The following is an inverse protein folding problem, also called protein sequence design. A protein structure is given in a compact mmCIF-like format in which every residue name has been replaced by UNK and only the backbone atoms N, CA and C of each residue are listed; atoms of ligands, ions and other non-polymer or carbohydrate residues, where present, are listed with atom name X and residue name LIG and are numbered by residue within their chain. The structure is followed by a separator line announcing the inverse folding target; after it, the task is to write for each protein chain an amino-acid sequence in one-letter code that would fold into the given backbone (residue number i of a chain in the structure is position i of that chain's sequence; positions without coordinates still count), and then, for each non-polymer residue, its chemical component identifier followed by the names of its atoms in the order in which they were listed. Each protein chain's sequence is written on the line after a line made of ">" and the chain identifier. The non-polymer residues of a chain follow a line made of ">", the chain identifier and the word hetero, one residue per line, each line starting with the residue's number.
data_IF_077418074213
#
_entry.id   IF_077418074213
#
_cell.length_a   1.000
_cell.length_b   1.000
_cell.length_c   1.000
_cell.angle_alpha   90.00
_cell.angle_beta   90.00
_cell.angle_gamma   90.00
#
_symmetry.space_group_name_H-M   'P 1'
#
loop_
_entity.id
_entity.type
_entity.pdbx_description
1 polymer ?
#
# COMPACT_ATOMS: atom_id res chain seq x y z
N UNK A 1 9.64 -0.40 2.06
CA UNK A 1 8.89 -0.27 3.15
C UNK A 1 8.12 1.24 3.66
N UNK A 2 6.61 1.19 2.76
CA UNK A 2 5.81 2.35 3.35
C UNK A 2 5.17 2.00 4.66
N UNK A 3 5.12 2.93 5.66
CA UNK A 3 4.53 3.53 6.87
C UNK A 3 4.03 4.71 6.37
N UNK A 4 2.79 4.38 6.94
CA UNK A 4 1.68 6.02 6.60
C UNK A 4 1.25 6.08 8.01
N UNK A 5 1.03 6.99 8.76
CA UNK A 5 0.30 7.94 9.59
C UNK A 5 -1.18 7.93 9.77
N UNK A 6 -2.02 7.80 10.20
CA UNK A 6 -3.56 8.56 9.92
C UNK A 6 -3.49 9.12 10.84
N UNK A 7 -4.40 10.25 10.91
CA UNK A 7 -5.07 11.25 12.16
C UNK A 7 -6.38 10.82 11.34
N UNK A 8 -7.16 11.94 12.89
CA UNK A 8 -8.52 11.70 13.07
C UNK A 8 -9.31 11.71 14.04
N UNK A 9 -10.49 11.94 13.95
CA UNK A 9 -11.40 11.35 15.38
C UNK A 9 -11.45 9.85 15.76
N UNK A 10 -11.40 9.55 16.90
CA UNK A 10 -11.28 8.64 17.05
C UNK A 10 -12.28 7.34 16.65
N UNK A 11 -13.44 7.45 16.10
CA UNK A 11 -14.30 7.17 15.26
C UNK A 11 -13.84 6.76 13.43
N UNK A 12 -13.32 7.95 13.07
CA UNK A 12 -12.81 7.99 11.62
C UNK A 12 -11.33 6.76 11.81
N UNK A 13 -10.76 7.00 12.44
CA UNK A 13 -9.27 6.30 12.51
C UNK A 13 -10.13 4.89 12.64
N UNK A 14 -11.14 4.44 13.56
CA UNK A 14 -11.23 2.63 13.88
C UNK A 14 -12.13 2.36 12.17
N UNK A 15 -12.89 3.34 12.12
CA UNK A 15 -13.87 3.12 11.01
C UNK A 15 -12.61 2.79 9.47
N UNK A 16 -11.17 3.49 9.68
CA UNK A 16 -10.59 3.57 8.26
C UNK A 16 -9.76 1.97 8.72
N UNK A 17 -9.37 2.21 9.92
CA UNK A 17 -8.59 0.45 10.54
C UNK A 17 -9.27 -0.66 10.12
N UNK A 18 -10.60 -0.74 10.55
CA UNK A 18 -11.27 -1.63 10.28
C UNK A 18 -11.71 -2.41 8.78
N UNK A 19 -11.34 -0.68 8.11
CA UNK A 19 -11.71 -1.55 6.61
C UNK A 19 -10.09 -1.81 5.97
N UNK A 20 -8.79 -1.40 6.47
CA UNK A 20 -7.84 -1.58 5.96
C UNK A 20 -7.15 -3.05 6.48
N UNK A 21 -7.77 -3.54 7.81
CA UNK A 21 -7.59 -4.64 8.17
C UNK A 21 -7.93 -5.69 7.66
N UNK A 22 -9.41 -5.32 6.86
CA UNK A 22 -9.57 -6.48 5.70
C UNK A 22 -9.62 -7.06 4.55
N UNK A 23 -8.12 -6.38 4.50
CA UNK A 23 -7.50 -6.77 3.17
C UNK A 23 -5.99 -7.18 3.65
N UNK A 24 -5.52 -8.88 3.04
CA UNK A 24 -4.70 -9.25 3.83
C UNK A 24 -2.83 -8.84 3.45
N UNK A 25 -2.76 -7.88 2.47
CA UNK A 25 -1.78 -7.43 2.27
C UNK A 25 -1.53 -5.73 2.68
N UNK A 26 -1.96 -5.84 4.23
CA UNK A 26 -1.50 -5.08 4.98
C UNK A 26 -1.69 -5.17 6.49
N UNK A 27 -0.66 -5.18 7.28
CA UNK A 27 -0.18 -5.04 8.37
C UNK A 27 -0.78 -4.02 9.22
N UNK A 28 -1.47 -4.02 9.78
CA UNK A 28 -2.30 -3.08 10.55
C UNK A 28 -1.62 -2.87 12.29
N UNK A 29 -0.88 -1.77 12.70
CA UNK A 29 -0.39 -2.41 13.88
C UNK A 29 -1.04 -0.54 14.84
N UNK A 30 -2.12 -0.98 15.15
CA UNK A 30 -2.94 0.22 16.08
C UNK A 30 -2.52 0.43 17.32
N UNK A 31 -2.16 1.20 17.32
CA UNK A 31 -1.63 2.11 19.05
C UNK A 31 -2.17 3.64 18.98
N UNK A 32 -3.61 3.65 20.07
CA UNK A 32 -4.32 4.70 20.39
C UNK A 32 -2.94 5.45 21.21
N UNK A 33 -2.69 6.87 21.47
CA UNK A 33 -1.68 7.60 21.63
C UNK A 33 -2.92 8.80 22.06
N UNK A 34 -3.64 9.49 22.89
CA UNK A 34 -4.00 10.43 23.83
C UNK A 34 -3.02 11.47 23.75
N UNK A 35 -2.81 12.60 22.89
CA UNK A 35 -1.72 13.54 23.05
C UNK A 35 -2.58 14.75 23.50
N UNK A 36 -2.12 14.91 24.94
CA UNK A 36 -3.14 16.25 25.59
C UNK A 36 -2.62 17.31 25.32
N UNK A 37 -1.38 17.29 23.81
CA UNK A 37 -0.70 18.56 24.02
C UNK A 37 -0.73 19.07 22.22
N UNK A 38 -2.17 18.97 21.54
CA UNK A 38 -2.25 19.13 20.27
C UNK A 38 -3.25 20.11 19.81
N UNK A 39 -4.15 19.93 20.60
CA UNK A 39 -5.35 20.37 20.55
C UNK A 39 -5.80 21.48 22.19
N UNK A 40 -6.29 22.81 21.48
CA UNK A 40 -7.11 23.87 22.48
C UNK A 40 -8.42 23.66 22.61
N UNK A 41 -9.34 22.47 21.64
CA UNK A 41 -10.64 22.14 22.00
C UNK A 41 -10.38 20.49 22.48
N UNK A 42 -11.35 19.85 23.10
CA UNK A 42 -11.70 18.84 23.68
C UNK A 42 -11.77 17.72 22.83
N UNK A 43 -11.22 17.71 21.75
CA UNK A 43 -11.19 16.66 20.76
C UNK A 43 -10.08 15.53 21.18
N UNK A 44 -10.32 14.22 20.79
CA UNK A 44 -9.58 13.01 21.05
C UNK A 44 -8.92 12.80 19.79
N UNK A 45 -7.52 12.90 19.26
CA UNK A 45 -7.30 12.41 17.48
C UNK A 45 -6.45 11.43 18.34
N UNK A 46 -7.02 10.10 17.40
CA UNK A 46 -6.06 8.56 17.61
C UNK A 46 -4.76 8.61 15.58
N UNK A 47 -4.16 7.93 16.36
CA UNK A 47 -3.39 7.55 15.25
C UNK A 47 -3.14 5.76 14.75
N UNK A 48 -2.61 5.68 13.77
CA UNK A 48 -2.50 4.17 13.59
C UNK A 48 -1.11 4.16 12.43
N UNK A 49 -0.25 3.41 13.07
CA UNK A 49 0.91 2.78 11.83
C UNK A 49 0.30 1.61 11.03
N UNK A 50 0.78 1.75 9.50
CA UNK A 50 0.03 0.73 8.43
C UNK A 50 1.68 0.14 8.05
N UNK A 51 1.48 -1.13 8.23
CA UNK A 51 2.81 -1.69 7.14
C UNK A 51 2.38 -2.17 6.13
N UNK A 52 2.42 -1.76 4.43
CA UNK A 52 2.24 -2.61 3.30
C UNK A 52 3.27 -3.95 3.67
N UNK A 53 2.45 -5.22 3.42
CA UNK A 53 3.33 -6.51 3.34
C UNK A 53 2.43 -6.91 2.43
N UNK A 54 2.84 -6.97 1.16
CA UNK A 54 2.47 -8.11 -0.04
C UNK A 54 2.49 -9.34 -0.08
N UNK A 55 1.65 -10.00 0.00
CA UNK A 55 1.65 -11.75 0.53
C UNK A 55 2.27 -12.22 -0.83
N UNK A 56 2.49 -11.96 -1.75
CA UNK A 56 2.89 -13.02 -2.93
C UNK A 56 3.98 -11.90 -3.64
N UNK A 57 5.07 -12.26 -3.53
CA UNK A 57 6.31 -12.02 -4.73
C UNK A 57 6.27 -13.15 -5.46
N UNK A 58 6.60 -12.89 -7.01
CA UNK A 58 6.94 -13.81 -7.87
C UNK A 58 7.92 -13.45 -8.98
N UNK A 59 8.49 -14.22 -9.83
CA UNK A 59 9.15 -13.64 -11.02
C UNK A 59 7.30 -12.99 -12.01
N UNK A 60 7.68 -12.15 -12.90
CA UNK A 60 6.42 -11.33 -13.34
C UNK A 60 7.22 -11.16 -14.94
N UNK A 61 6.47 -11.44 -15.68
CA UNK A 61 6.62 -11.07 -16.98
C UNK A 61 5.73 -9.61 -17.56
N UNK A 62 6.11 -8.56 -17.43
CA UNK A 62 5.31 -7.88 -18.45
C UNK A 62 5.19 -7.04 -19.76
N UNK A 63 4.27 -7.70 -20.35
CA UNK A 63 4.42 -7.63 -21.81
C UNK A 63 3.40 -5.79 -22.10
N UNK A 64 4.15 -4.84 -22.79
CA UNK A 64 3.66 -3.53 -23.27
C UNK A 64 3.68 -3.83 -24.74
N UNK A 65 2.44 -3.12 -25.31
CA UNK A 65 2.14 -2.82 -26.51
C UNK A 65 1.97 -1.67 -26.66
N UNK A 66 2.66 -0.81 -27.59
CA UNK A 66 2.74 0.49 -28.42
C UNK A 66 1.45 0.81 -29.22
N UNK A 67 1.45 1.61 -29.80
CA UNK A 67 0.14 2.08 -30.86
C UNK A 67 0.69 1.80 -31.81
N UNK A 68 1.79 1.88 -32.08
CA UNK A 68 2.37 1.19 -33.27
C UNK A 68 3.10 -0.34 -33.37
N UNK A 69 2.30 -1.09 -32.62
CA UNK A 69 2.50 -2.67 -32.66
C UNK A 69 3.20 -3.00 -32.52
N UNK A 70 4.60 -2.28 -31.56
CA UNK A 70 5.67 -2.67 -31.04
C UNK A 70 5.48 -3.15 -29.77
N UNK A 71 5.72 -4.51 -29.44
CA UNK A 71 6.28 -5.26 -28.23
C UNK A 71 7.37 -4.71 -27.40
N UNK A 72 7.25 -4.84 -26.00
CA UNK A 72 8.30 -4.57 -25.34
C UNK A 72 8.12 -5.41 -23.85
N UNK A 73 9.08 -6.48 -23.68
CA UNK A 73 8.76 -7.32 -22.49
C UNK A 73 9.75 -6.93 -20.88
N UNK A 74 9.06 -6.73 -20.02
CA UNK A 74 9.97 -6.41 -18.62
C UNK A 74 10.00 -7.67 -18.19
N UNK A 75 10.89 -7.85 -17.62
CA UNK A 75 10.95 -9.17 -16.66
C UNK A 75 11.62 -8.68 -15.27
N UNK A 76 10.41 -9.24 -14.58
CA UNK A 76 10.42 -8.61 -12.74
C UNK A 76 10.86 -10.05 -12.38
N UNK A 77 12.25 -9.83 -11.47
CA UNK A 77 12.23 -10.49 -10.48
C UNK A 77 12.09 -10.82 -9.34
N UNK A 78 11.38 -9.28 -8.57
CA UNK A 78 11.02 -9.71 -7.78
C UNK A 78 9.56 -8.69 -7.99
N UNK A 79 8.94 -9.36 -8.52
CA UNK A 79 7.23 -8.62 -9.12
C UNK A 79 6.23 -9.03 -8.17
N UNK A 80 5.59 -8.11 -7.56
CA UNK A 80 4.27 -7.89 -7.20
C UNK A 80 3.31 -7.66 -7.83
N UNK A 81 2.12 -7.85 -7.93
CA UNK A 81 0.68 -7.71 -8.67
C UNK A 81 -0.04 -7.42 -6.88
N UNK A 82 -0.68 -6.29 -7.53
CA UNK A 82 -1.81 -5.95 -6.52
C UNK A 82 -3.25 -5.58 -6.76
N UNK A 83 -4.18 -6.00 -6.61
CA UNK A 83 -5.92 -5.51 -6.96
C UNK A 83 -6.14 -4.95 -6.14
N UNK A 84 -6.17 -3.80 -6.57
CA UNK A 84 -7.09 -2.08 -6.26
C UNK A 84 -8.62 -1.75 -6.70
N UNK A 85 -9.34 -3.04 -6.21
CA UNK A 85 -10.72 -2.84 -6.96
C UNK A 85 -10.81 -3.66 -8.04
N UNK A 86 -12.12 -3.60 -9.01
CA UNK A 86 -12.27 -4.01 -9.78
C UNK A 86 -11.36 -4.11 -11.59
N UNK A 87 -10.61 -2.67 -11.21
CA UNK A 87 -9.72 -2.79 -12.49
C UNK A 87 -8.66 -1.85 -12.85
N UNK A 88 -8.09 -1.89 -11.00
CA UNK A 88 -6.60 -1.04 -10.44
C UNK A 88 -5.91 -2.22 -10.56
N UNK A 89 -5.20 -2.82 -11.45
CA UNK A 89 -3.99 -3.90 -11.13
C UNK A 89 -2.14 -2.51 -10.77
N UNK A 90 -1.87 -2.34 -9.44
CA UNK A 90 -0.80 -2.10 -9.60
C UNK A 90 0.65 -3.05 -9.79
N UNK A 91 1.15 -3.14 -10.54
CA UNK A 91 2.45 -4.13 -10.89
C UNK A 91 3.78 -3.09 -10.19
N UNK A 92 4.45 -3.66 -9.40
CA UNK A 92 5.54 -3.31 -9.21
C UNK A 92 6.53 -3.74 -8.61
N UNK A 93 8.23 -3.83 -9.54
CA UNK A 93 9.25 -4.94 -9.11
C UNK A 93 10.12 -4.38 -9.28
N UNK A 94 11.16 -5.12 -9.15
CA UNK A 94 12.72 -4.56 -9.28
C UNK A 94 13.04 -5.48 -10.89
N UNK A 95 13.43 -4.79 -11.73
CA UNK A 95 14.10 -4.34 -13.17
C UNK A 95 15.42 -5.66 -12.87
N UNK A 96 15.66 -6.74 -13.47
CA UNK A 96 17.11 -7.39 -13.86
C UNK A 96 17.75 -5.90 -14.32
N UNK A 97 19.07 -5.50 -13.42
CA UNK A 97 19.54 -4.26 -14.10
C UNK A 97 20.24 -5.12 -15.56
N UNK A 98 19.84 -3.83 -16.79
CA UNK A 98 20.05 -4.19 -18.23
C UNK A 98 21.90 -3.90 -18.16
N UNK A 99 22.41 -5.17 -17.61
CA UNK A 99 23.95 -5.03 -17.99
C UNK A 99 24.08 -5.09 -19.58
N UNK A 100 24.18 -3.80 -20.10
CA UNK A 100 24.42 -3.29 -21.55
C UNK A 100 25.97 -3.01 -21.28
#
# INVERSE_FOLDING_TARGET
>A
MLKLRVMGSPFEVHTFINHVQSDPQYKVEYTTEIYKHINHENEAIAFANLEFSPTRRDELVVKISTADNKECEICLLDGQVVKMGDHITLISGKVYDVFS
#
